data_IF_736346891272
#
_entry.id   IF_736346891272
#
_cell.length_a   1.000
_cell.length_b   1.000
_cell.length_c   1.000
_cell.angle_alpha   90.00
_cell.angle_beta   90.00
_cell.angle_gamma   90.00
#
_symmetry.space_group_name_H-M   'P 1'
#
loop_
_entity.id
_entity.type
_entity.pdbx_description
1 polymer ?
#
# COMPACT_ATOMS: atom_id res chain seq x y z
N UNK A 1 -17.88 46.14 38.64
CA UNK A 1 -17.55 46.37 37.40
C UNK A 1 -16.55 45.55 36.87
N UNK A 2 -17.04 44.41 36.70
CA UNK A 2 -15.86 43.50 35.84
C UNK A 2 -16.63 43.39 34.71
N UNK A 3 -16.53 43.93 33.30
CA UNK A 3 -16.31 43.94 32.24
C UNK A 3 -15.99 42.22 31.51
N UNK A 4 -17.08 41.27 31.23
CA UNK A 4 -16.72 40.13 30.63
C UNK A 4 -16.28 40.60 29.18
N UNK A 5 -14.99 40.59 28.44
CA UNK A 5 -14.88 40.68 27.03
C UNK A 5 -14.92 39.46 26.44
N UNK A 6 -15.98 39.44 25.97
CA UNK A 6 -16.60 38.83 24.70
C UNK A 6 -15.54 38.03 23.74
N UNK A 7 -14.53 37.55 23.98
CA UNK A 7 -13.60 37.47 22.74
C UNK A 7 -14.11 36.42 21.29
N UNK A 8 -14.46 37.70 21.02
CA UNK A 8 -15.36 36.83 19.41
C UNK A 8 -14.01 36.40 18.93
N UNK A 9 -13.72 35.32 18.86
CA UNK A 9 -12.67 35.06 17.85
C UNK A 9 -13.36 34.67 15.99
N UNK A 10 -13.07 35.54 15.48
CA UNK A 10 -13.06 35.38 13.79
C UNK A 10 -12.81 34.15 13.27
N UNK A 11 -13.28 33.06 12.98
CA UNK A 11 -12.99 32.12 12.60
C UNK A 11 -12.54 32.00 10.99
N UNK A 12 -11.65 32.12 10.07
CA UNK A 12 -11.43 32.63 8.73
C UNK A 12 -12.07 30.85 7.91
N UNK A 13 -12.94 31.34 7.29
CA UNK A 13 -13.73 30.03 6.68
C UNK A 13 -12.67 29.87 5.02
N UNK A 14 -11.84 29.14 4.90
CA UNK A 14 -11.16 28.85 3.47
C UNK A 14 -11.80 27.91 2.49
N UNK A 15 -12.74 28.79 2.12
CA UNK A 15 -13.03 28.73 0.53
C UNK A 15 -11.98 27.64 -0.07
N UNK A 16 -11.77 26.31 -0.16
CA UNK A 16 -11.37 25.94 -1.45
C UNK A 16 -11.67 25.93 -2.68
N UNK A 17 -10.50 26.58 -3.50
CA UNK A 17 -10.47 26.94 -4.85
C UNK A 17 -10.67 25.86 -5.61
N UNK A 18 -11.92 25.99 -6.77
CA UNK A 18 -12.28 24.74 -7.58
C UNK A 18 -11.37 25.38 -8.69
N UNK A 19 -10.79 24.12 -9.25
CA UNK A 19 -9.85 24.33 -10.53
C UNK A 19 -10.64 23.20 -11.47
N UNK A 20 -10.03 22.56 -12.59
CA UNK A 20 -10.24 21.82 -13.74
C UNK A 20 -9.44 20.86 -13.68
N UNK A 21 -9.47 19.63 -13.31
CA UNK A 21 -8.81 18.54 -13.85
C UNK A 21 -7.50 18.47 -15.06
N UNK A 22 -5.80 18.33 -14.42
CA UNK A 22 -5.36 18.62 -15.90
C UNK A 22 -5.14 17.76 -16.86
N UNK A 23 -5.96 16.89 -16.54
CA UNK A 23 -6.59 15.93 -17.54
C UNK A 23 -7.92 15.42 -18.48
N UNK A 24 -8.82 15.13 -17.40
CA UNK A 24 -10.08 15.45 -18.23
C UNK A 24 -10.89 16.41 -18.05
N UNK A 25 -10.26 17.79 -17.16
CA UNK A 25 -11.14 18.49 -17.08
C UNK A 25 -12.39 18.76 -16.01
N UNK A 26 -12.58 17.43 -15.31
CA UNK A 26 -13.69 17.29 -13.84
C UNK A 26 -13.36 18.73 -13.16
N UNK A 27 -14.64 19.25 -12.97
CA UNK A 27 -14.48 20.42 -11.71
C UNK A 27 -13.86 19.53 -10.69
N UNK A 28 -12.69 19.95 -9.58
CA UNK A 28 -12.29 19.44 -8.23
C UNK A 28 -11.57 20.60 -7.29
N UNK A 29 -11.75 20.39 -6.26
CA UNK A 29 -11.38 21.20 -5.46
C UNK A 29 -9.84 21.12 -5.64
N UNK A 30 -8.95 22.34 -5.54
CA UNK A 30 -7.61 22.41 -5.83
C UNK A 30 -6.38 21.42 -4.55
N UNK A 31 -5.65 20.53 -5.74
CA UNK A 31 -4.98 20.41 -4.62
C UNK A 31 -3.37 19.91 -5.54
N UNK A 32 -2.48 19.68 -4.89
CA UNK A 32 -0.85 19.64 -5.53
C UNK A 32 -0.74 19.20 -6.69
N UNK A 33 -1.61 18.08 -6.69
CA UNK A 33 -1.57 17.40 -8.13
C UNK A 33 -2.18 18.18 -9.67
N UNK A 34 -3.23 18.75 -9.48
CA UNK A 34 -4.35 19.48 -10.19
C UNK A 34 -4.78 18.18 -10.80
N UNK A 35 -4.79 17.03 -10.30
CA UNK A 35 -5.88 16.09 -10.74
C UNK A 35 -6.93 15.55 -9.81
N UNK A 36 -8.04 15.11 -10.46
CA UNK A 36 -9.12 14.25 -10.33
C UNK A 36 -8.94 12.68 -9.77
N UNK A 37 -9.47 12.24 -8.51
CA UNK A 37 -9.41 10.98 -8.17
C UNK A 37 -9.37 10.02 -9.18
N UNK A 38 -10.12 9.91 -10.25
CA UNK A 38 -9.70 8.95 -11.76
C UNK A 38 -8.68 8.89 -12.07
N UNK A 39 -8.16 10.21 -12.60
CA UNK A 39 -7.06 10.51 -13.61
C UNK A 39 -5.51 10.05 -12.72
N UNK A 40 -5.80 10.65 -11.31
CA UNK A 40 -4.83 9.68 -10.48
C UNK A 40 -4.49 8.73 -10.22
N UNK A 41 -5.57 7.45 -9.84
CA UNK A 41 -5.90 6.40 -9.28
C UNK A 41 -5.42 5.48 -10.92
N UNK A 42 -5.22 6.16 -11.98
CA UNK A 42 -4.94 5.57 -13.55
C UNK A 42 -3.59 5.35 -13.84
N UNK A 43 -3.24 6.64 -13.03
CA UNK A 43 -1.37 7.23 -13.62
C UNK A 43 -0.54 7.11 -12.77
N UNK A 44 -1.09 6.48 -11.70
CA UNK A 44 0.13 6.62 -10.27
C UNK A 44 -0.24 5.15 -9.93
N UNK A 45 1.42 4.45 -10.55
CA UNK A 45 1.58 2.66 -9.60
C UNK A 45 1.43 3.28 -7.99
N UNK A 46 1.65 2.48 -7.18
CA UNK A 46 1.44 2.53 -5.61
C UNK A 46 2.28 0.98 -5.26
N UNK A 47 2.64 0.17 -6.79
CA UNK A 47 3.37 -0.99 -6.71
C UNK A 47 4.77 -1.04 -7.36
N UNK A 48 4.70 0.46 -7.55
CA UNK A 48 6.37 0.63 -8.24
C UNK A 48 7.76 0.42 -7.34
N UNK A 49 8.43 -0.63 -7.42
CA UNK A 49 9.72 -1.18 -7.03
C UNK A 49 9.50 -2.27 -6.01
N UNK A 50 8.20 -2.86 -5.90
CA UNK A 50 7.78 -4.33 -5.70
C UNK A 50 8.14 -5.39 -6.28
N UNK A 51 8.78 -6.56 -6.10
CA UNK A 51 9.17 -7.75 -7.17
C UNK A 51 7.90 -8.26 -6.67
N UNK A 52 7.01 -8.34 -8.21
CA UNK A 52 6.36 -9.63 -8.62
C UNK A 52 6.54 -10.80 -8.23
N UNK A 53 7.57 -11.30 -8.50
CA UNK A 53 8.05 -12.43 -8.32
C UNK A 53 9.57 -12.78 -7.81
N UNK A 54 9.17 -13.45 -6.73
CA UNK A 54 10.70 -14.11 -6.24
C UNK A 54 11.23 -15.15 -5.93
N UNK A 55 12.12 -15.99 -6.13
CA UNK A 55 12.87 -17.26 -5.53
C UNK A 55 12.98 -17.69 -4.43
N UNK A 56 12.10 -18.33 -3.54
CA UNK A 56 12.78 -19.13 -2.30
C UNK A 56 13.24 -20.39 -2.51
N UNK A 57 14.28 -20.94 -1.70
CA UNK A 57 15.25 -21.87 -1.35
C UNK A 57 14.14 -22.93 -0.85
N UNK A 58 14.19 -24.32 -0.96
CA UNK A 58 14.20 -25.32 -0.16
C UNK A 58 14.60 -26.68 -0.23
N UNK A 59 14.88 -27.11 0.66
CA UNK A 59 16.21 -28.11 0.80
C UNK A 59 15.02 -29.06 0.93
N UNK A 60 14.98 -30.48 -0.19
CA UNK A 60 14.13 -31.70 0.10
C UNK A 60 14.50 -33.13 1.17
N UNK A 61 15.79 -32.62 1.66
CA UNK A 61 16.19 -33.74 2.71
C UNK A 61 15.69 -33.27 4.11
N UNK A 62 15.65 -32.07 4.25
CA UNK A 62 15.22 -31.22 5.35
C UNK A 62 13.71 -30.82 5.64
N UNK A 63 13.41 -30.86 4.55
CA UNK A 63 11.87 -30.12 4.58
C UNK A 63 11.72 -28.62 4.87
N UNK A 64 13.04 -27.89 4.96
CA UNK A 64 12.71 -26.39 5.44
C UNK A 64 12.91 -25.35 4.23
N UNK A 65 12.68 -24.29 4.65
CA UNK A 65 13.27 -23.13 3.49
C UNK A 65 14.15 -22.09 4.20
N UNK A 66 15.09 -21.79 2.92
CA UNK A 66 16.34 -21.28 3.23
C UNK A 66 15.92 -19.55 3.71
N UNK A 67 16.61 -19.64 5.05
CA UNK A 67 16.13 -18.55 5.87
C UNK A 67 17.49 -18.54 6.80
N UNK A 68 18.11 -18.03 7.19
CA UNK A 68 19.38 -18.09 8.03
C UNK A 68 18.34 -17.35 9.86
N UNK A 69 17.62 -18.31 10.76
CA UNK A 69 18.17 -19.81 10.46
C UNK A 69 17.47 -20.78 9.78
N UNK A 70 17.79 -22.48 8.99
CA UNK A 70 16.67 -22.78 8.01
C UNK A 70 15.44 -23.06 9.21
N UNK A 71 14.12 -22.79 7.95
CA UNK A 71 13.20 -22.64 9.38
C UNK A 71 11.90 -23.48 8.29
N UNK A 72 11.20 -23.86 9.02
CA UNK A 72 10.25 -25.33 8.55
C UNK A 72 9.02 -24.28 8.42
N UNK A 73 8.35 -24.43 7.08
CA UNK A 73 7.34 -23.09 6.73
C UNK A 73 6.32 -24.33 6.14
N UNK A 74 5.13 -25.00 6.88
CA UNK A 74 3.92 -26.13 6.05
C UNK A 74 3.21 -24.70 4.64
N UNK A 75 3.05 -25.64 4.14
CA UNK A 75 2.10 -24.64 2.70
C UNK A 75 1.41 -24.05 3.27
N UNK A 76 0.44 -22.75 2.58
CA UNK A 76 -0.40 -22.14 2.94
C UNK A 76 -0.69 -21.87 4.93
N UNK A 77 0.72 -21.88 5.17
CA UNK A 77 0.58 -21.58 6.69
C UNK A 77 1.00 -19.76 7.10
N UNK A 78 0.82 -19.17 8.17
CA UNK A 78 1.56 -17.92 8.23
C UNK A 78 3.20 -17.73 8.66
N UNK A 79 3.49 -18.87 8.66
CA UNK A 79 4.97 -19.00 8.82
C UNK A 79 5.49 -18.93 7.26
N UNK A 80 5.01 -19.32 6.23
CA UNK A 80 5.33 -19.50 4.84
C UNK A 80 4.87 -17.82 4.28
N UNK A 81 3.81 -17.72 4.58
CA UNK A 81 3.36 -15.98 4.48
C UNK A 81 4.00 -15.25 4.95
N UNK A 82 4.67 -15.27 6.54
CA UNK A 82 6.13 -14.09 6.85
C UNK A 82 7.22 -14.73 6.15
N UNK A 83 7.55 -15.57 5.48
CA UNK A 83 8.65 -15.87 4.91
C UNK A 83 8.52 -15.32 3.31
N UNK A 84 7.87 -15.32 2.65
CA UNK A 84 7.46 -14.93 1.09
C UNK A 84 7.83 -13.26 1.79
N UNK A 85 6.97 -12.32 2.83
CA UNK A 85 6.86 -11.43 2.69
C UNK A 85 8.40 -10.68 3.21
N UNK A 86 8.76 -11.32 4.23
CA UNK A 86 10.67 -11.23 4.38
C UNK A 86 11.15 -10.90 3.38
N UNK A 87 10.95 -11.76 2.05
CA UNK A 87 12.25 -11.81 1.16
C UNK A 87 11.47 -10.49 -0.19
N UNK A 88 10.61 -10.18 0.14
CA UNK A 88 10.22 -9.22 -0.98
C UNK A 88 10.35 -7.87 -0.31
N UNK A 89 11.79 -7.24 -1.14
CA UNK A 89 12.45 -5.69 -0.75
C UNK A 89 11.22 -4.81 -1.27
N UNK A 90 10.80 -3.81 -0.42
CA UNK A 90 10.43 -2.91 -1.05
C UNK A 90 9.22 -2.33 -0.28
N UNK A 91 8.37 -3.24 0.03
CA UNK A 91 7.03 -3.06 0.86
C UNK A 91 6.98 -2.73 2.28
N UNK A 92 8.24 -2.15 3.16
CA UNK A 92 8.45 -1.69 4.10
C UNK A 92 8.59 -0.12 4.06
N UNK A 93 9.10 0.40 2.60
CA UNK A 93 9.60 1.46 2.93
C UNK A 93 8.41 2.79 2.39
N UNK A 94 8.06 2.46 1.60
CA UNK A 94 6.72 3.70 0.36
C UNK A 94 5.35 3.06 1.13
N UNK A 95 4.98 1.73 1.56
CA UNK A 95 3.78 1.55 1.23
C UNK A 95 2.87 0.46 2.53
N UNK A 96 2.05 0.18 2.87
CA UNK A 96 1.39 -0.09 3.80
C UNK A 96 0.76 -1.65 3.50
N UNK A 97 1.67 -2.60 3.76
CA UNK A 97 0.48 -4.11 3.87
C UNK A 97 -0.95 -4.02 4.40
N UNK A 98 -2.23 -4.25 3.78
CA UNK A 98 -3.26 -4.44 4.64
C UNK A 98 -3.62 -5.41 4.86
N UNK A 99 -3.51 -6.40 3.59
CA UNK A 99 -3.78 -7.87 3.34
C UNK A 99 -2.81 -8.43 2.91
N UNK A 100 -2.80 -10.08 3.22
CA UNK A 100 -1.99 -10.95 2.33
C UNK A 100 -2.74 -12.37 2.57
N UNK A 101 -3.05 -12.76 1.11
CA UNK A 101 -3.77 -14.14 1.36
C UNK A 101 -2.77 -14.74 0.13
N UNK A 102 -2.98 -16.67 0.50
CA UNK A 102 -2.72 -17.23 -0.37
C UNK A 102 -3.90 -17.56 -1.78
N UNK A 103 -3.11 -17.41 -3.08
CA UNK A 103 -4.03 -18.27 -4.27
C UNK A 103 -4.11 -19.61 -4.41
N UNK A 104 -4.46 -20.14 -4.57
CA UNK A 104 -4.59 -22.10 -4.68
C UNK A 104 -3.79 -21.67 -5.88
N UNK A 105 -2.78 -23.29 -5.59
CA UNK A 105 -2.14 -23.60 -6.39
C UNK A 105 -1.95 -25.03 -7.18
N UNK A 106 -1.90 -25.54 -8.19
CA UNK A 106 -1.77 -26.67 -7.83
C UNK A 106 -0.42 -27.19 -7.54
N UNK A 107 -0.57 -28.48 -6.53
CA UNK A 107 0.53 -28.92 -6.03
C UNK A 107 1.80 -29.64 -6.77
N UNK A 108 1.72 -29.86 -7.57
CA UNK A 108 3.16 -30.17 -8.14
C UNK A 108 3.84 -28.91 -9.09
N UNK A 109 3.13 -27.81 -9.13
CA UNK A 109 3.56 -26.55 -10.02
C UNK A 109 4.84 -26.00 -9.36
N UNK A 110 5.12 -26.54 -7.70
CA UNK A 110 6.30 -25.43 -6.92
C UNK A 110 6.25 -24.24 -7.04
N UNK A 111 5.07 -23.29 -7.26
CA UNK A 111 5.13 -22.00 -7.28
C UNK A 111 3.69 -21.73 -6.41
N UNK A 112 3.96 -20.64 -5.35
CA UNK A 112 3.01 -19.82 -4.10
C UNK A 112 2.93 -18.48 -5.04
N UNK A 113 1.78 -18.79 -4.99
CA UNK A 113 0.59 -17.36 -5.19
C UNK A 113 0.44 -17.27 -3.76
N UNK A 114 0.60 -15.21 -3.84
CA UNK A 114 -0.27 -14.46 -2.90
C UNK A 114 -0.55 -13.45 -3.09
N UNK A 115 -2.21 -13.22 -2.78
CA UNK A 115 -2.11 -11.74 -2.99
C UNK A 115 -1.88 -11.10 -1.91
N UNK A 116 -1.76 -9.62 -2.64
CA UNK A 116 -0.94 -8.61 -1.80
C UNK A 116 -2.23 -7.42 -1.98
N UNK A 117 -2.70 -6.74 -1.04
CA UNK A 117 -3.31 -6.01 -0.71
C UNK A 117 -2.42 -4.57 0.02
N UNK A 118 -2.27 -3.40 -0.45
CA UNK A 118 -1.12 -2.68 -0.37
C UNK A 118 -1.74 -0.96 -0.33
N UNK A 119 -1.83 -0.14 0.73
CA UNK A 119 -2.04 0.97 0.34
C UNK A 119 -0.86 2.09 0.35
N UNK A 120 -0.57 2.94 -0.21
CA UNK A 120 0.08 4.08 -0.14
C UNK A 120 -0.75 5.69 -0.17
N UNK A 121 -0.18 6.58 0.45
CA UNK A 121 -0.28 8.23 0.04
C UNK A 121 0.13 8.79 -0.09
N UNK A 122 -0.34 9.06 -1.27
CA UNK A 122 0.29 10.06 -3.17
C UNK A 122 0.66 11.66 -2.53
N UNK A 123 -0.64 12.41 -2.38
CA UNK A 123 -0.59 13.44 -1.95
C UNK A 123 -1.75 13.80 -0.45
N UNK A 124 -1.33 14.09 0.66
CA UNK A 124 -1.99 14.59 2.22
C UNK A 124 -3.39 15.36 2.04
N UNK A 125 -3.84 15.48 0.76
CA UNK A 125 -4.84 16.13 0.53
C UNK A 125 -5.61 16.23 -0.87
N UNK A 126 -5.63 14.94 -1.02
CA UNK A 126 -6.95 14.79 -1.73
C UNK A 126 -7.64 14.03 -1.02
N UNK A 127 -9.25 14.49 -0.94
CA UNK A 127 -9.99 13.87 -0.36
C UNK A 127 -11.34 14.56 -1.61
#
# INVERSE_FOLDING_TARGET
MHQNDNNMQHVMHYTPATILCCICGTKIESNPSNMCTNCLQSRVDITEGIPKQITIFWCRNCGRYQRPPWVEAPLESREMLSLCLKKLKGLNKNVKLVDASFIWTEPHSRRIKVKLTVQREIFKSIV
#
